data_IF_953451577613
#
_entry.id   IF_953451577613
#
_cell.length_a   1.000
_cell.length_b   1.000
_cell.length_c   1.000
_cell.angle_alpha   90.00
_cell.angle_beta   90.00
_cell.angle_gamma   90.00
#
_symmetry.space_group_name_H-M   'P 1'
#
loop_
_entity.id
_entity.type
_entity.pdbx_description
1 polymer ?
#
# COMPACT_ATOMS: atom_id res chain seq x y z
N UNK A 1 11.55 80.29 8.65
CA UNK A 1 10.75 79.88 8.79
C UNK A 1 10.90 78.85 7.79
N UNK A 2 11.12 77.06 8.57
CA UNK A 2 11.22 75.78 7.52
C UNK A 2 10.09 75.08 7.82
N UNK A 3 9.51 74.85 6.83
CA UNK A 3 8.41 73.84 6.37
C UNK A 3 9.12 72.43 6.32
N UNK A 4 8.72 71.40 7.43
CA UNK A 4 9.06 70.21 7.10
C UNK A 4 8.18 69.29 6.77
N UNK A 5 8.09 68.76 5.67
CA UNK A 5 7.17 67.57 4.85
C UNK A 5 7.45 66.43 5.58
N UNK A 6 6.43 66.06 5.87
CA UNK A 6 6.45 64.11 6.29
C UNK A 6 5.66 63.78 5.51
N UNK A 7 6.62 62.43 5.17
CA UNK A 7 6.26 61.49 3.98
C UNK A 7 5.53 60.78 5.13
N UNK A 8 4.36 60.17 4.75
CA UNK A 8 3.61 59.19 5.31
C UNK A 8 3.50 58.04 4.06
N UNK A 9 4.49 57.13 4.61
CA UNK A 9 4.62 55.63 3.59
C UNK A 9 3.67 55.02 3.74
N UNK A 10 2.96 54.63 3.45
CA UNK A 10 1.72 53.68 3.31
C UNK A 10 2.09 52.33 3.25
N UNK A 11 2.13 51.20 3.95
CA UNK A 11 2.87 49.67 3.96
C UNK A 11 1.55 49.39 3.65
N UNK A 12 1.19 48.85 2.25
CA UNK A 12 0.26 47.62 1.80
C UNK A 12 0.17 46.48 2.08
N UNK A 13 -0.34 46.09 3.15
CA UNK A 13 -0.08 44.93 3.89
C UNK A 13 -0.80 43.66 2.65
N UNK A 14 -0.18 43.71 1.68
CA UNK A 14 -1.26 42.13 0.69
C UNK A 14 -0.88 40.63 1.74
N UNK A 15 -2.18 40.49 2.42
CA UNK A 15 -2.24 39.34 2.98
C UNK A 15 -2.50 38.39 1.84
N UNK A 16 -1.46 37.52 1.01
CA UNK A 16 -1.94 35.82 0.13
C UNK A 16 -2.69 35.04 1.28
N UNK A 17 -3.94 35.17 0.62
CA UNK A 17 -5.02 33.98 0.81
C UNK A 17 -4.47 33.08 0.15
N UNK A 18 -3.75 31.59 1.34
CA UNK A 18 -3.41 30.41 0.45
C UNK A 18 -4.85 29.70 0.73
N UNK A 19 -5.27 29.73 -0.10
CA UNK A 19 -6.63 28.36 -0.11
C UNK A 19 -5.78 27.56 0.29
N UNK A 20 -6.70 26.64 1.66
CA UNK A 20 -6.20 25.48 1.87
C UNK A 20 -6.84 24.55 0.85
N UNK A 21 -6.36 23.73 -0.20
CA UNK A 21 -6.71 22.51 -1.03
C UNK A 21 -6.92 21.31 -0.12
N UNK A 22 -8.84 21.29 0.53
CA UNK A 22 -9.08 20.41 1.18
C UNK A 22 -8.22 19.31 1.05
N UNK A 23 -7.56 18.49 2.27
CA UNK A 23 -7.32 17.23 1.62
C UNK A 23 -8.93 15.82 1.39
N UNK A 24 -8.57 15.33 0.17
CA UNK A 24 -9.12 14.14 -0.14
C UNK A 24 -9.57 13.23 1.11
N UNK A 25 -11.31 13.07 1.40
CA UNK A 25 -11.47 12.31 2.15
C UNK A 25 -10.42 10.80 2.15
N UNK A 26 -10.65 10.37 3.24
CA UNK A 26 -10.15 8.55 3.10
C UNK A 26 -10.52 7.97 2.27
N UNK A 27 -9.96 6.79 2.20
CA UNK A 27 -10.88 5.54 1.44
C UNK A 27 -11.28 4.94 2.54
N UNK A 28 -12.09 4.17 2.08
CA UNK A 28 -13.01 3.12 2.71
C UNK A 28 -12.17 1.42 2.88
N UNK A 29 -11.72 1.26 3.89
CA UNK A 29 -11.65 -0.56 3.62
C UNK A 29 -12.57 -1.64 2.85
N UNK A 30 -12.19 -1.95 1.83
CA UNK A 30 -12.37 -3.00 0.74
C UNK A 30 -11.41 -4.19 0.73
N UNK A 31 -12.44 -5.04 0.67
CA UNK A 31 -11.71 -6.66 0.21
C UNK A 31 -12.16 -7.21 -0.89
N UNK A 32 -11.41 -7.34 -1.61
CA UNK A 32 -12.40 -7.89 -3.35
C UNK A 32 -12.15 -9.23 -3.70
N UNK A 33 -12.56 -10.50 -3.18
CA UNK A 33 -12.09 -11.40 -3.62
C UNK A 33 -11.90 -11.64 -5.10
N UNK A 34 -10.85 -12.51 -5.62
CA UNK A 34 -10.18 -12.78 -6.62
C UNK A 34 -11.18 -14.14 -7.11
N UNK A 35 -11.83 -13.85 -8.65
CA UNK A 35 -12.80 -14.69 -8.97
C UNK A 35 -12.00 -15.16 -10.01
N UNK A 36 -11.59 -14.79 -11.02
CA UNK A 36 -10.83 -15.71 -12.38
C UNK A 36 -9.25 -15.12 -13.32
N UNK A 37 -8.97 -15.55 -14.03
CA UNK A 37 -7.68 -15.01 -14.64
C UNK A 37 -7.94 -13.66 -15.32
N UNK A 38 -7.37 -12.96 -15.41
CA UNK A 38 -7.18 -11.71 -16.33
C UNK A 38 -5.93 -11.81 -17.10
N UNK A 39 -6.13 -10.98 -18.36
CA UNK A 39 -5.11 -11.45 -19.49
C UNK A 39 -3.81 -10.24 -19.37
N UNK A 40 -4.16 -9.07 -18.47
CA UNK A 40 -3.12 -8.53 -18.47
C UNK A 40 -3.21 -7.85 -16.62
N UNK A 41 -2.29 -7.04 -16.73
CA UNK A 41 -1.99 -6.47 -15.08
C UNK A 41 -2.62 -5.27 -15.32
N UNK A 42 -3.84 -4.50 -13.98
CA UNK A 42 -3.88 -3.67 -14.03
C UNK A 42 -3.39 -2.35 -13.90
N UNK A 43 -3.99 -0.85 -13.97
CA UNK A 43 -2.80 -0.10 -14.16
C UNK A 43 -3.04 0.54 -12.57
N UNK A 44 -3.04 0.27 -11.52
CA UNK A 44 -3.43 0.14 -10.28
C UNK A 44 -2.04 -0.54 -9.84
N UNK A 45 -1.88 -1.52 -10.48
CA UNK A 45 -0.86 -2.59 -10.01
C UNK A 45 0.36 -2.57 -10.97
N UNK A 46 0.59 -1.53 -11.84
CA UNK A 46 1.50 -1.37 -12.81
C UNK A 46 2.11 -0.28 -11.90
N UNK A 47 0.81 1.07 -11.57
CA UNK A 47 1.36 2.36 -10.88
C UNK A 47 2.23 1.98 -9.60
N UNK A 48 1.87 0.77 -8.66
CA UNK A 48 2.28 0.32 -7.57
C UNK A 48 3.80 -0.42 -7.86
N UNK A 49 4.29 -0.84 -8.79
CA UNK A 49 5.33 -1.42 -9.13
C UNK A 49 6.00 -0.03 -9.68
N UNK A 50 5.72 1.23 -10.05
CA UNK A 50 6.52 1.75 -9.94
C UNK A 50 6.96 2.86 -9.25
N UNK A 51 5.74 2.70 -8.01
CA UNK A 51 6.12 3.71 -6.70
C UNK A 51 7.29 2.59 -5.70
N UNK A 52 6.57 1.53 -6.25
CA UNK A 52 7.85 0.73 -5.11
C UNK A 52 9.42 1.25 -5.65
N UNK A 53 9.56 0.89 -7.23
CA UNK A 53 11.10 1.38 -7.83
C UNK A 53 11.52 2.32 -7.40
N UNK A 54 11.01 3.90 -6.95
CA UNK A 54 11.16 4.71 -6.29
C UNK A 54 11.47 5.00 -4.80
N UNK A 55 10.53 4.56 -4.00
CA UNK A 55 10.24 4.58 -2.83
C UNK A 55 10.80 2.92 -1.90
N UNK A 56 11.36 2.28 -2.62
CA UNK A 56 11.38 1.27 -1.70
C UNK A 56 12.82 0.38 -2.52
N UNK A 57 13.71 -0.61 -1.41
CA UNK A 57 14.91 -1.73 -1.93
C UNK A 57 13.95 -2.71 -2.22
N UNK A 58 14.56 -3.58 -2.69
CA UNK A 58 14.31 -4.63 -3.30
C UNK A 58 13.83 -5.03 -4.82
N UNK A 59 13.71 -5.71 -5.70
CA UNK A 59 13.17 -5.56 -6.93
C UNK A 59 12.13 -6.27 -7.74
N UNK A 60 11.18 -5.52 -8.42
CA UNK A 60 10.21 -6.31 -8.88
C UNK A 60 10.39 -8.29 -9.29
N UNK A 61 9.10 -8.64 -8.99
CA UNK A 61 8.72 -10.12 -8.98
C UNK A 61 8.29 -11.06 -10.04
N UNK A 62 6.85 -9.69 -9.93
CA UNK A 62 5.91 -10.30 -10.81
C UNK A 62 4.77 -9.62 -10.68
N UNK A 63 3.46 -9.82 -11.08
CA UNK A 63 1.91 -9.69 -11.01
C UNK A 63 1.13 -10.76 -11.52
N UNK A 64 1.86 -11.03 -12.87
CA UNK A 64 0.40 -11.72 -13.23
C UNK A 64 0.94 -13.32 -13.17
N UNK A 65 -0.36 -13.96 -12.53
CA UNK A 65 -0.17 -15.87 -12.16
C UNK A 65 -1.29 -16.37 -12.21
N UNK A 66 -1.68 -17.18 -13.49
CA UNK A 66 -3.14 -17.41 -13.77
C UNK A 66 -3.39 -18.75 -12.47
N UNK A 67 -3.44 -18.81 -11.11
CA UNK A 67 -3.91 -19.58 -9.70
C UNK A 67 -5.19 -19.62 -9.79
N UNK A 68 -5.81 -20.55 -9.78
CA UNK A 68 -7.44 -21.10 -9.70
C UNK A 68 -7.60 -22.05 -8.72
N UNK A 69 -8.61 -21.85 -7.85
CA UNK A 69 -8.21 -22.88 -6.55
C UNK A 69 -10.23 -22.99 -6.36
N UNK A 70 -10.72 -23.21 -7.51
CA UNK A 70 -11.91 -23.48 -8.29
C UNK A 70 -13.07 -22.73 -8.88
N UNK A 71 -14.16 -22.78 -8.95
CA UNK A 71 -15.13 -21.59 -9.49
C UNK A 71 -15.33 -20.71 -8.65
N UNK A 72 -14.98 -19.45 -9.37
CA UNK A 72 -15.21 -17.98 -8.59
C UNK A 72 -14.22 -18.25 -7.26
N UNK A 73 -12.89 -18.64 -7.83
CA UNK A 73 -11.77 -18.64 -6.55
C UNK A 73 -10.64 -18.72 -7.06
N UNK A 74 -9.49 -17.62 -6.92
CA UNK A 74 -8.43 -17.26 -7.66
C UNK A 74 -7.43 -16.45 -6.60
N UNK A 75 -6.45 -16.71 -7.20
CA UNK A 75 -5.30 -15.46 -6.93
C UNK A 75 -5.80 -14.00 -7.04
N UNK A 76 -4.86 -12.99 -6.34
CA UNK A 76 -5.19 -11.81 -6.75
C UNK A 76 -4.31 -12.04 -8.45
N UNK A 77 -2.97 -12.33 -8.09
CA UNK A 77 -2.53 -12.15 -9.43
C UNK A 77 -2.93 -12.72 -10.39
N UNK A 78 -4.19 -13.72 -10.34
CA UNK A 78 -4.70 -13.98 -11.44
C UNK A 78 -5.58 -12.67 -12.08
N UNK A 79 -6.04 -12.01 -11.22
CA UNK A 79 -6.69 -10.63 -11.66
C UNK A 79 -5.86 -9.90 -11.92
N UNK A 80 -4.61 -9.75 -12.01
CA UNK A 80 -3.09 -8.94 -12.40
C UNK A 80 -3.29 -7.18 -11.43
N UNK A 81 -3.70 -7.49 -10.27
CA UNK A 81 -3.84 -6.89 -9.11
C UNK A 81 -3.36 -6.85 -8.09
N UNK A 82 -2.46 -8.14 -7.93
CA UNK A 82 -1.06 -8.13 -6.40
C UNK A 82 0.47 -8.03 -7.49
N UNK A 83 0.94 -7.71 -7.06
CA UNK A 83 2.50 -7.23 -6.92
C UNK A 83 3.43 -8.28 -6.00
N UNK A 84 4.30 -8.76 -6.83
CA UNK A 84 5.59 -9.55 -5.42
C UNK A 84 6.83 -9.13 -6.06
N UNK A 85 6.89 -8.28 -4.47
CA UNK A 85 8.15 -7.37 -4.44
C UNK A 85 9.29 -8.33 -3.73
N UNK A 86 10.57 -8.56 -4.49
CA UNK A 86 11.56 -9.66 -3.76
C UNK A 86 12.27 -8.69 -2.81
N UNK A 87 12.44 -9.43 -1.49
CA UNK A 87 13.18 -9.00 -0.54
C UNK A 87 13.05 -10.30 0.29
N UNK A 88 14.38 -10.78 0.82
CA UNK A 88 14.85 -12.09 1.26
C UNK A 88 14.92 -11.99 2.63
N UNK A 89 13.80 -12.81 3.73
CA UNK A 89 13.66 -12.80 5.18
C UNK A 89 14.90 -13.36 5.85
N UNK A 90 15.82 -14.30 5.29
CA UNK A 90 17.17 -13.80 5.58
C UNK A 90 18.35 -12.79 5.83
N UNK A 91 17.85 -12.29 4.95
CA UNK A 91 18.84 -10.84 4.48
C UNK A 91 18.44 -9.86 5.82
N UNK A 92 19.40 -9.22 6.59
CA UNK A 92 18.99 -8.02 7.25
C UNK A 92 18.34 -6.99 7.05
N UNK A 93 18.71 -6.60 6.04
CA UNK A 93 18.53 -5.16 5.28
C UNK A 93 16.82 -5.29 4.54
N UNK A 94 16.88 -6.74 3.88
CA UNK A 94 15.25 -6.88 3.14
C UNK A 94 14.64 -6.83 4.56
N UNK A 95 14.65 -7.78 6.04
CA UNK A 95 13.64 -7.61 7.00
C UNK A 95 13.46 -6.07 6.92
N UNK A 96 14.41 -5.19 7.14
CA UNK A 96 14.40 -4.01 7.36
C UNK A 96 13.59 -3.45 6.75
N UNK A 97 13.67 -3.23 5.78
CA UNK A 97 12.94 -2.46 4.43
C UNK A 97 11.26 -3.12 4.43
N UNK A 98 11.15 -4.29 4.81
CA UNK A 98 9.78 -4.96 4.55
C UNK A 98 9.02 -4.46 5.84
N UNK A 99 10.08 -4.53 6.87
CA UNK A 99 8.82 -3.63 8.10
C UNK A 99 9.28 -2.09 7.57
N UNK A 100 9.89 -1.72 6.79
CA UNK A 100 9.55 0.14 6.80
C UNK A 100 8.44 0.17 6.22
N UNK A 101 8.62 -0.63 5.16
CA UNK A 101 7.22 -0.12 3.91
C UNK A 101 5.96 -0.76 4.61
N UNK A 102 5.79 -1.93 5.29
CA UNK A 102 4.88 -2.44 6.21
C UNK A 102 4.09 -1.72 7.48
N UNK A 103 5.42 -0.89 8.02
CA UNK A 103 5.03 0.60 8.72
C UNK A 103 4.19 1.67 8.28
N UNK A 104 5.10 2.04 7.36
CA UNK A 104 4.74 3.13 6.02
C UNK A 104 2.72 3.01 5.65
N UNK A 105 2.92 1.81 4.90
CA UNK A 105 1.05 1.25 4.95
C UNK A 105 0.29 1.46 5.83
N UNK A 106 0.51 0.89 7.04
CA UNK A 106 -0.13 0.59 8.22
C UNK A 106 0.00 1.66 9.23
N UNK A 107 0.52 2.89 9.04
CA UNK A 107 0.54 4.02 10.28
C UNK A 107 -0.83 4.51 10.46
N UNK A 108 -1.03 4.86 11.43
CA UNK A 108 -2.23 5.94 11.59
C UNK A 108 -1.56 7.60 11.28
N UNK A 109 -2.37 8.29 10.47
CA UNK A 109 -1.93 9.40 9.97
C UNK A 109 -1.73 10.80 11.00
N UNK A 110 -2.02 11.78 10.89
CA UNK A 110 -2.22 13.03 11.74
C UNK A 110 -3.36 13.17 12.26
N UNK A 111 -4.46 12.62 11.18
CA UNK A 111 -6.16 13.02 11.03
C UNK A 111 -6.61 11.86 12.42
N UNK A 112 -5.75 10.90 12.60
CA UNK A 112 -6.03 9.54 13.54
C UNK A 112 -7.02 8.77 12.76
N UNK A 113 -6.70 8.48 11.08
CA UNK A 113 -6.95 7.41 10.15
C UNK A 113 -6.18 6.80 10.11
N UNK A 114 -6.54 5.63 10.75
CA UNK A 114 -5.48 3.91 10.82
C UNK A 114 -5.33 3.35 9.09
N UNK A 115 -4.10 2.81 8.72
CA UNK A 115 -3.82 2.30 7.97
C UNK A 115 -4.14 3.21 6.80
N UNK A 116 -3.74 4.85 7.20
CA UNK A 116 -4.07 5.58 6.18
C UNK A 116 -3.94 5.41 4.31
N UNK A 117 -2.35 5.13 4.58
CA UNK A 117 -1.54 4.89 3.11
C UNK A 117 -1.98 3.71 2.59
N UNK A 118 -2.21 2.61 2.94
CA UNK A 118 -2.83 1.47 2.28
C UNK A 118 -4.08 2.08 2.12
N UNK A 119 -4.72 2.00 3.03
CA UNK A 119 -6.36 2.71 1.86
C UNK A 119 -6.70 3.75 0.86
N UNK A 120 -5.21 4.84 1.12
CA UNK A 120 -5.17 5.67 -0.21
C UNK A 120 -4.89 5.16 -1.43
N UNK A 121 -4.10 4.05 -0.78
CA UNK A 121 -3.31 3.34 -2.49
C UNK A 121 -4.35 1.70 -2.77
N UNK A 122 -5.59 1.76 -1.83
CA UNK A 122 -5.89 0.63 -2.32
C UNK A 122 -5.64 -0.86 -2.18
N UNK A 123 -4.34 -0.56 -1.31
CA UNK A 123 -3.94 -2.12 -0.64
C UNK A 123 -5.08 -2.99 0.24
N UNK A 124 -5.67 -3.77 -0.27
CA UNK A 124 -5.93 -4.84 0.62
C UNK A 124 -5.02 -5.86 1.13
N UNK A 125 -4.32 -6.39 0.72
CA UNK A 125 -3.42 -7.36 1.47
C UNK A 125 -2.29 -7.37 1.92
N UNK A 126 -1.35 -7.47 2.27
CA UNK A 126 -0.07 -7.56 3.07
C UNK A 126 0.58 -8.94 3.26
N UNK A 127 1.29 -9.98 2.48
CA UNK A 127 1.51 -11.06 3.03
C UNK A 127 3.36 -10.73 2.77
N UNK A 128 4.23 -11.29 4.37
CA UNK A 128 5.36 -11.32 4.09
C UNK A 128 6.12 -12.11 5.97
N UNK A 129 7.05 -13.07 5.30
CA UNK A 129 7.36 -13.55 6.18
C UNK A 129 6.53 -14.26 7.43
N UNK A 130 5.53 -15.12 6.58
CA UNK A 130 4.36 -15.58 7.90
C UNK A 130 3.57 -14.95 8.11
N UNK A 131 3.28 -13.50 8.41
CA UNK A 131 2.39 -12.69 8.48
C UNK A 131 1.57 -12.34 7.47
N UNK A 132 0.07 -11.51 7.79
CA UNK A 132 -0.38 -11.25 6.83
C UNK A 132 -1.48 -10.28 7.64
N UNK A 133 -1.58 -9.43 6.40
CA UNK A 133 -2.60 -7.84 7.28
C UNK A 133 -3.78 -8.30 5.94
N UNK A 134 -4.62 -7.48 6.26
CA UNK A 134 -5.87 -7.76 5.62
C UNK A 134 -6.97 -6.22 5.74
N UNK A 135 -7.29 -5.75 4.90
CA UNK A 135 -7.88 -4.47 5.14
C UNK A 135 -9.18 -4.65 6.22
N UNK A 136 -9.06 -4.00 7.45
CA UNK A 136 -9.88 -3.63 8.58
C UNK A 136 -9.25 -4.53 9.39
N UNK A 137 -8.10 -5.10 9.53
CA UNK A 137 -7.79 -6.00 10.69
C UNK A 137 -6.71 -4.97 11.15
N UNK A 138 -6.39 -5.16 12.22
CA UNK A 138 -5.50 -4.20 13.65
C UNK A 138 -3.97 -3.89 12.75
N UNK A 139 -3.65 -5.16 12.83
CA UNK A 139 -2.61 -5.13 12.00
C UNK A 139 -1.77 -6.58 11.66
N UNK A 140 -0.49 -6.98 11.60
CA UNK A 140 -0.15 -8.16 10.37
C UNK A 140 -0.35 -9.01 11.72
N UNK A 141 -1.18 -10.17 11.42
CA UNK A 141 -2.02 -11.38 11.98
C UNK A 141 -0.69 -12.89 11.24
N UNK A 142 -0.89 -13.89 12.07
CA UNK A 142 -0.58 -15.44 11.94
C UNK A 142 -1.42 -15.49 10.00
N UNK A 143 -0.04 -15.67 8.99
CA UNK A 143 -0.71 -16.08 7.94
C UNK A 143 -1.07 -17.99 8.34
N UNK A 144 -2.43 -18.11 7.17
CA UNK A 144 -2.75 -19.49 7.48
C UNK A 144 -1.73 -20.77 6.93
N UNK A 145 -0.69 -20.48 5.81
CA UNK A 145 0.52 -20.81 5.00
C UNK A 145 1.45 -21.74 6.37
N UNK A 146 1.61 -20.78 7.34
CA UNK A 146 2.88 -21.23 7.69
C UNK A 146 1.89 -21.47 9.09
N UNK A 147 0.70 -21.38 9.94
CA UNK A 147 0.58 -21.41 10.94
C UNK A 147 -1.25 -22.42 10.96
N UNK A 148 -1.79 -23.22 12.16
CA UNK A 148 -2.75 -23.89 11.95
C UNK A 148 -3.65 -23.03 12.41
N UNK A 149 -5.46 -23.63 12.29
CA UNK A 149 -6.01 -22.88 12.66
C UNK A 149 -5.87 -22.60 14.45
N UNK A 150 -5.42 -23.14 15.07
CA UNK A 150 -5.04 -23.19 17.01
C UNK A 150 -3.69 -22.37 17.31
N UNK A 151 -3.40 -21.76 15.68
CA UNK A 151 -2.22 -20.75 15.77
C UNK A 151 -0.70 -21.54 15.78
N UNK A 152 -0.74 -23.19 16.25
CA UNK A 152 0.60 -23.71 16.37
C UNK A 152 1.17 -23.34 14.71
N UNK A 153 2.36 -23.05 14.56
CA UNK A 153 3.29 -23.03 13.54
C UNK A 153 3.98 -24.25 12.60
N UNK A 154 3.46 -24.23 11.39
CA UNK A 154 4.10 -25.93 10.84
C UNK A 154 5.42 -25.82 10.40
N UNK A 155 6.04 -27.06 10.42
CA UNK A 155 7.24 -27.44 10.20
C UNK A 155 7.99 -27.86 9.70
N UNK A 156 7.41 -27.47 8.38
CA UNK A 156 7.46 -27.92 6.84
C UNK A 156 6.56 -26.44 6.03
N UNK A 157 7.11 -25.59 5.45
CA UNK A 157 6.29 -24.65 5.11
C UNK A 157 7.65 -23.89 3.59
N UNK A 158 7.14 -24.33 2.29
CA UNK A 158 7.61 -23.53 1.43
C UNK A 158 8.05 -22.10 1.94
N UNK A 159 9.76 -22.21 1.45
CA UNK A 159 9.87 -20.84 1.42
C UNK A 159 9.15 -19.18 0.57
N UNK A 160 8.53 -19.81 -0.04
CA UNK A 160 7.79 -18.80 -1.29
C UNK A 160 6.78 -18.74 -0.93
N UNK A 161 5.91 -20.15 -0.79
CA UNK A 161 4.26 -20.37 -0.33
C UNK A 161 4.02 -19.51 1.37
N UNK A 162 5.34 -19.47 2.03
CA UNK A 162 5.94 -18.50 3.18
C UNK A 162 5.59 -17.09 2.98
N UNK A 163 6.24 -16.87 1.86
CA UNK A 163 6.26 -15.46 1.50
C UNK A 163 7.61 -14.62 2.33
N UNK A 164 8.68 -15.61 2.15
CA UNK A 164 10.02 -15.75 3.06
C UNK A 164 10.42 -14.96 1.96
N UNK A 165 10.89 -15.04 0.84
CA UNK A 165 11.67 -14.22 -0.53
C UNK A 165 10.84 -13.04 -0.84
N UNK A 166 9.79 -12.80 -0.61
CA UNK A 166 9.42 -11.38 -1.08
C UNK A 166 7.52 -11.07 -0.65
N UNK A 167 7.64 -9.31 -0.45
CA UNK A 167 6.59 -9.36 0.05
C UNK A 167 5.41 -9.49 -1.13
N UNK A 168 4.55 -9.39 -1.07
CA UNK A 168 2.81 -9.63 -1.67
C UNK A 168 2.52 -8.41 -1.14
N UNK A 169 1.80 -7.87 -2.31
CA UNK A 169 0.79 -6.24 -1.96
C UNK A 169 -0.45 -6.81 -3.08
N UNK A 170 -1.63 -6.94 -2.46
CA UNK A 170 -2.88 -7.31 -2.83
C UNK A 170 -3.57 -5.78 -2.89
N UNK A 171 -4.28 -5.74 -4.38
CA UNK A 171 -4.75 -4.21 -4.29
C UNK A 171 -6.87 -4.84 -4.39
N UNK A 172 -7.21 -3.61 -3.90
CA UNK A 172 -8.85 -3.75 -3.70
C UNK A 172 -9.70 -3.45 -5.50
N UNK A 173 -10.41 -3.52 -6.24
CA UNK A 173 -10.23 -2.80 -7.16
C UNK A 173 -10.44 -1.50 -7.84
N UNK A 174 -10.41 -0.49 -6.51
CA UNK A 174 -10.43 0.80 -6.91
C UNK A 174 -8.72 1.00 -6.92
N UNK A 175 -8.35 0.53 -5.75
CA UNK A 175 -6.48 0.81 -6.23
C UNK A 175 -6.48 0.30 -7.48
N UNK A 176 -6.63 -0.91 -7.99
CA UNK A 176 -6.68 -1.36 -9.18
C UNK A 176 -6.87 -0.42 -10.05
N UNK A 177 -7.60 0.27 -10.20
CA UNK A 177 -8.21 1.14 -11.46
C UNK A 177 -7.98 2.39 -10.72
N UNK A 178 -6.69 2.33 -10.26
CA UNK A 178 -6.65 4.01 -9.78
C UNK A 178 -7.61 4.56 -9.27
N UNK A 179 -8.17 4.45 -8.79
CA UNK A 179 -9.54 5.35 -8.47
C UNK A 179 -9.88 5.93 -6.81
N UNK A 180 -8.76 5.46 -6.33
CA UNK A 180 -8.48 5.61 -4.77
C UNK A 180 -7.77 7.18 -4.29
N UNK A 181 -7.98 8.03 -3.67
CA UNK A 181 -7.26 9.12 -2.81
C UNK A 181 -6.32 9.94 -3.37
N UNK A 182 -5.07 8.34 -3.38
CA UNK A 182 -3.59 8.59 -3.55
C UNK A 182 -3.54 8.76 -5.12
N UNK A 183 -4.37 7.72 -6.24
CA UNK A 183 -4.20 7.99 -7.56
C UNK A 183 -4.42 9.16 -8.41
N UNK A 184 -5.52 9.41 -7.73
CA UNK A 184 -6.54 11.07 -8.52
C UNK A 184 -5.46 12.11 -8.39
N UNK A 185 -4.36 11.78 -8.23
CA UNK A 185 -3.64 13.44 -7.67
C UNK A 185 -3.09 13.96 -8.79
#
# INVERSE_FOLDING_TARGET
MRLRFALLALLILCASTATAVAALPIDDYAYDKAKTCRKHPTPGALAMVKWLERNAKGTFWGIMRCERWGKNSASLHAEGRAIDWHLDSRVAADRREAKRLINLWLATNSEGNEHALARRMGIQEIIWNCHSWWAGADGMGKYSVCYTASGKRRKHVNFTEAHKDHIHIGLNWAGARKRTSFWRR
#
